data_IF_732459098402
#
_entry.id   IF_732459098402
#
_cell.length_a   1.000
_cell.length_b   1.000
_cell.length_c   1.000
_cell.angle_alpha   90.00
_cell.angle_beta   90.00
_cell.angle_gamma   90.00
#
_symmetry.space_group_name_H-M   'P 1'
#
loop_
_entity.id
_entity.type
_entity.pdbx_description
1 polymer ?
#
# COMPACT_ATOMS: atom_id res chain seq x y z
N UNK A 1 -17.61 -28.90 22.02
CA UNK A 1 -17.80 -28.21 20.92
C UNK A 1 -18.72 -27.03 21.18
N UNK A 2 -18.15 -25.73 20.90
CA UNK A 2 -19.53 -24.59 20.64
C UNK A 2 -19.27 -23.49 21.70
N UNK A 3 -18.11 -22.56 21.77
CA UNK A 3 -18.36 -21.67 22.46
C UNK A 3 -17.54 -20.89 21.59
N UNK A 4 -17.74 -20.32 20.09
CA UNK A 4 -17.17 -18.89 19.31
C UNK A 4 -18.83 -18.50 18.62
N UNK A 5 -19.57 -18.11 19.30
CA UNK A 5 -20.74 -17.70 19.05
C UNK A 5 -21.19 -15.80 20.09
N UNK A 6 -20.41 -15.30 20.07
CA UNK A 6 -21.10 -13.79 20.39
C UNK A 6 -20.04 -13.30 20.40
N UNK A 7 -19.29 -12.85 19.23
CA UNK A 7 -18.24 -11.96 19.09
C UNK A 7 -19.24 -10.46 18.51
N UNK A 8 -19.68 -9.19 19.24
CA UNK A 8 -20.42 -8.31 18.49
C UNK A 8 -19.95 -8.11 16.97
N UNK A 9 -21.11 -8.42 15.98
CA UNK A 9 -21.03 -7.61 15.07
C UNK A 9 -21.32 -5.75 14.68
N UNK A 10 -19.70 -5.49 15.03
CA UNK A 10 -19.79 -4.06 14.61
C UNK A 10 -20.37 -3.42 13.50
N UNK A 11 -21.50 -2.87 13.72
CA UNK A 11 -22.18 -2.25 12.88
C UNK A 11 -21.60 -1.24 11.92
N UNK A 12 -21.77 -0.71 10.84
CA UNK A 12 -21.10 0.38 9.90
C UNK A 12 -21.24 2.09 10.49
N UNK A 13 -19.74 2.55 10.27
CA UNK A 13 -19.48 4.02 10.26
C UNK A 13 -20.09 5.29 10.24
N UNK A 14 -18.85 5.74 10.85
CA UNK A 14 -19.16 6.94 11.13
C UNK A 14 -18.78 7.64 9.63
N UNK A 15 -19.45 8.32 8.87
CA UNK A 15 -19.14 8.99 7.51
C UNK A 15 -17.51 9.70 7.31
N UNK A 16 -17.38 10.39 8.64
CA UNK A 16 -16.46 11.35 9.01
C UNK A 16 -14.82 10.32 8.66
N UNK A 17 -14.94 9.45 8.42
CA UNK A 17 -13.73 8.40 9.14
C UNK A 17 -13.48 7.56 7.52
N UNK A 18 -13.37 8.13 6.19
CA UNK A 18 -13.07 6.96 4.79
C UNK A 18 -11.72 7.81 5.27
N UNK A 19 -10.78 6.42 4.72
CA UNK A 19 -9.62 6.87 4.66
C UNK A 19 -9.28 7.41 3.27
N UNK A 20 -8.19 8.61 3.21
CA UNK A 20 -8.06 9.20 2.13
C UNK A 20 -6.48 8.09 1.12
N UNK A 21 -7.05 8.21 -0.51
CA UNK A 21 -6.21 7.15 -1.33
C UNK A 21 -5.65 7.99 -2.00
N UNK A 22 -4.05 7.57 -1.98
CA UNK A 22 -3.47 8.61 -3.19
C UNK A 22 -2.37 7.71 -3.93
N UNK A 23 -3.02 7.84 -5.39
CA UNK A 23 -2.52 6.95 -6.27
C UNK A 23 -0.58 7.33 -6.44
N UNK A 24 0.38 6.21 -6.08
CA UNK A 24 1.53 6.46 -5.94
C UNK A 24 2.53 5.57 -7.15
N UNK A 25 3.13 6.32 -7.66
CA UNK A 25 4.28 5.35 -8.68
C UNK A 25 5.94 5.85 -7.68
N UNK A 26 6.71 5.02 -7.94
CA UNK A 26 7.61 4.88 -7.52
C UNK A 26 8.78 3.87 -8.45
N UNK A 27 9.75 4.77 -9.30
CA UNK A 27 11.27 4.84 -9.86
C UNK A 27 11.96 3.65 -8.97
N UNK A 28 11.69 2.33 -10.18
CA UNK A 28 12.99 1.36 -8.94
C UNK A 28 14.37 0.67 -10.55
N UNK A 29 14.26 1.16 -11.28
CA UNK A 29 15.05 1.21 -12.11
C UNK A 29 16.66 0.54 -11.68
N UNK A 30 17.10 1.43 -10.85
CA UNK A 30 18.42 1.19 -10.54
C UNK A 30 18.11 -0.02 -9.36
N UNK A 31 17.40 -0.10 -8.92
CA UNK A 31 17.06 -1.11 -7.71
C UNK A 31 17.23 -2.58 -7.94
N UNK A 32 16.82 -2.65 -9.51
CA UNK A 32 16.43 -4.03 -9.94
C UNK A 32 17.42 -4.21 -11.02
N UNK A 33 17.97 -3.64 -11.84
CA UNK A 33 19.67 -3.92 -12.96
C UNK A 33 18.44 -4.88 -13.88
N UNK A 34 17.49 -4.74 -14.52
CA UNK A 34 17.03 -4.99 -15.87
C UNK A 34 17.30 -4.46 -17.09
N UNK A 35 17.84 -3.61 -16.69
CA UNK A 35 18.44 -2.61 -17.78
C UNK A 35 17.54 -2.07 -18.74
N UNK A 36 16.24 -1.77 -17.94
CA UNK A 36 15.49 -0.89 -18.51
C UNK A 36 14.29 -0.32 -17.64
N UNK A 37 14.04 0.73 -17.86
CA UNK A 37 12.93 1.38 -16.68
C UNK A 37 12.15 0.73 -16.17
N UNK A 38 11.94 0.83 -14.81
CA UNK A 38 10.69 -0.09 -13.66
C UNK A 38 10.32 0.79 -13.14
N UNK A 39 9.37 0.54 -12.58
CA UNK A 39 8.14 1.62 -12.15
C UNK A 39 7.27 0.49 -11.55
N UNK A 40 7.29 0.89 -9.89
CA UNK A 40 5.78 0.22 -8.92
C UNK A 40 5.13 1.52 -9.38
N UNK A 41 3.92 1.22 -9.41
CA UNK A 41 2.19 1.32 -9.03
C UNK A 41 1.84 1.35 -7.63
N UNK A 42 1.09 1.79 -6.84
CA UNK A 42 0.86 1.22 -5.63
C UNK A 42 -0.60 2.36 -5.38
N UNK A 43 -0.73 1.84 -4.60
CA UNK A 43 -1.92 3.04 -3.40
C UNK A 43 -1.58 3.18 -2.00
N UNK A 44 -1.69 4.54 -1.52
CA UNK A 44 -1.26 4.82 -0.07
C UNK A 44 -2.90 5.01 0.32
N UNK A 45 -3.12 4.52 1.33
CA UNK A 45 -4.34 4.80 2.21
C UNK A 45 -4.23 5.34 3.81
N UNK A 46 -4.24 6.83 3.75
CA UNK A 46 -3.85 7.68 4.54
C UNK A 46 -5.51 7.83 5.83
N UNK A 47 -5.22 7.72 6.74
CA UNK A 47 -6.23 7.51 7.88
C UNK A 47 -6.69 9.01 8.03
N UNK A 48 -8.15 9.28 8.13
CA UNK A 48 -8.76 10.50 8.44
C UNK A 48 -8.41 11.31 9.37
N UNK A 49 -8.41 12.39 9.33
CA UNK A 49 -8.21 13.59 10.57
C UNK A 49 -8.54 13.16 11.40
N UNK A 50 -8.17 12.70 12.59
CA UNK A 50 -8.38 12.01 14.01
C UNK A 50 -7.19 11.37 14.84
N UNK A 51 -6.24 10.85 14.08
CA UNK A 51 -4.72 10.03 14.42
C UNK A 51 -4.04 11.64 14.90
N UNK A 52 -4.35 11.64 16.33
CA UNK A 52 -3.40 13.11 17.39
C UNK A 52 -1.60 13.25 16.60
N UNK A 53 -1.16 14.09 17.47
CA UNK A 53 0.36 14.42 17.06
C UNK A 53 1.03 13.02 17.19
N UNK A 54 1.38 12.90 16.03
CA UNK A 54 2.89 11.94 16.63
C UNK A 54 3.14 11.27 15.25
N UNK A 55 4.20 10.07 15.40
CA UNK A 55 4.65 8.83 13.82
C UNK A 55 3.91 8.35 13.86
N UNK A 56 2.95 8.04 12.67
CA UNK A 56 1.96 6.87 12.68
C UNK A 56 2.66 5.66 11.93
N UNK A 57 2.11 4.38 12.38
CA UNK A 57 2.68 3.02 12.13
C UNK A 57 2.03 3.19 10.24
N UNK A 58 3.32 2.67 9.63
CA UNK A 58 3.32 2.18 8.00
C UNK A 58 2.99 0.50 8.01
N UNK A 59 2.03 -0.08 7.58
CA UNK A 59 2.35 -1.39 6.58
C UNK A 59 2.22 -1.00 5.42
N UNK A 60 3.39 -1.81 5.01
CA UNK A 60 3.81 -2.11 3.27
C UNK A 60 3.09 -2.99 3.14
N UNK A 61 1.93 -3.10 2.06
CA UNK A 61 1.21 -4.46 2.23
C UNK A 61 1.80 -5.16 0.09
N UNK A 62 2.45 -6.51 0.29
CA UNK A 62 3.11 -6.90 -0.92
C UNK A 62 2.34 -8.17 -0.92
N UNK A 63 1.63 -8.32 -2.80
CA UNK A 63 0.70 -9.26 -2.93
C UNK A 63 1.06 -10.58 -2.81
N UNK A 64 0.59 -11.73 -3.24
CA UNK A 64 1.59 -12.82 -4.20
C UNK A 64 1.61 -12.50 -5.25
N UNK A 65 2.50 -13.67 -5.58
CA UNK A 65 2.89 -13.06 -7.56
C UNK A 65 1.80 -12.78 -8.46
N UNK A 66 1.08 -13.59 -8.08
CA UNK A 66 -0.81 -13.80 -9.25
C UNK A 66 -1.44 -12.61 -8.64
N UNK A 67 -1.32 -11.99 -8.16
CA UNK A 67 -2.28 -10.65 -7.23
C UNK A 67 -1.42 -9.15 -7.44
N UNK A 68 -2.53 -8.49 -7.53
CA UNK A 68 -2.23 -6.63 -7.59
C UNK A 68 -2.61 -6.44 -6.23
N UNK A 69 -1.91 -4.97 -6.04
CA UNK A 69 -2.36 -4.13 -4.99
C UNK A 69 -3.80 -4.44 -4.64
N UNK A 70 -4.65 -4.81 -5.54
CA UNK A 70 -6.52 -5.27 -5.29
C UNK A 70 -6.55 -6.67 -4.23
N UNK A 71 -5.50 -7.04 -3.91
CA UNK A 71 -6.11 -8.21 -2.92
C UNK A 71 -6.11 -7.93 -1.86
N UNK A 72 -5.25 -6.27 -1.26
CA UNK A 72 -5.18 -5.92 -0.08
C UNK A 72 -6.33 -4.18 -0.18
N UNK A 73 -7.25 -4.33 -1.21
CA UNK A 73 -8.10 -3.45 -1.08
C UNK A 73 -9.53 -4.35 -2.06
N UNK A 74 -9.47 -5.48 -1.33
CA UNK A 74 -10.69 -6.42 -2.45
C UNK A 74 -12.09 -5.62 -1.99
N UNK A 75 -12.62 -4.96 -3.14
CA UNK A 75 -13.86 -4.74 -3.04
C UNK A 75 -14.64 -5.69 -3.66
N UNK A 76 -16.03 -6.24 -2.92
CA UNK A 76 -16.91 -7.25 -3.31
C UNK A 76 -18.52 -6.67 -3.69
N UNK A 77 -18.57 -6.96 -5.01
CA UNK A 77 -20.06 -6.15 -4.95
C UNK A 77 -21.22 -6.77 -3.87
N UNK A 78 -21.88 -5.91 -3.10
CA UNK A 78 -22.61 -5.87 -2.15
C UNK A 78 -22.51 -6.41 -1.12
N UNK A 79 -20.98 -6.32 -0.46
CA UNK A 79 -20.35 -6.90 0.16
C UNK A 79 -19.41 -5.69 0.80
N UNK A 80 -19.28 -5.39 2.38
CA UNK A 80 -18.63 -4.39 2.74
C UNK A 80 -17.52 -5.18 3.91
N UNK A 81 -16.59 -4.33 4.24
CA UNK A 81 -15.63 -5.08 4.98
C UNK A 81 -14.04 -6.04 4.54
N UNK A 82 -14.16 -5.92 3.18
CA UNK A 82 -13.50 -7.20 2.70
C UNK A 82 -11.79 -6.31 2.36
N UNK A 83 -11.60 -5.00 2.59
CA UNK A 83 -10.68 -4.18 2.49
C UNK A 83 -10.03 -3.96 3.59
N UNK A 84 -8.78 -4.52 3.87
CA UNK A 84 -7.49 -5.17 4.58
C UNK A 84 -7.07 -3.06 4.65
N UNK A 85 -6.76 -2.54 3.40
CA UNK A 85 -6.10 -1.51 3.55
C UNK A 85 -7.17 -0.11 4.22
N UNK A 86 -8.42 0.04 4.16
CA UNK A 86 -9.13 0.53 4.74
C UNK A 86 -9.57 0.04 5.72
N UNK A 87 -9.69 -1.07 6.37
CA UNK A 87 -9.80 -1.36 8.03
C UNK A 87 -8.77 -0.96 8.74
N UNK A 88 -7.58 -0.53 8.37
CA UNK A 88 -5.94 -0.62 8.88
C UNK A 88 -6.42 1.00 9.13
N UNK A 89 -6.62 1.77 7.77
CA UNK A 89 -6.52 3.00 7.68
C UNK A 89 -7.37 3.98 8.88
N UNK A 90 -8.83 3.20 8.77
CA UNK A 90 -9.69 3.46 9.96
C UNK A 90 -9.19 3.94 11.32
N UNK A 91 -8.37 2.65 11.82
CA UNK A 91 -7.66 2.56 12.60
C UNK A 91 -6.41 3.37 12.83
N UNK A 92 -6.06 4.14 11.86
CA UNK A 92 -5.06 4.98 12.20
C UNK A 92 -3.60 4.81 11.57
N UNK A 93 -3.68 3.33 10.95
CA UNK A 93 -2.30 3.01 10.71
C UNK A 93 -2.22 3.42 9.32
N UNK A 94 -1.25 3.82 8.61
CA UNK A 94 -0.88 4.54 7.03
C UNK A 94 -0.69 3.03 6.65
N UNK A 95 -1.93 2.36 5.18
CA UNK A 95 -1.19 1.40 4.28
C UNK A 95 -0.46 1.17 3.02
N UNK A 96 0.36 1.39 2.52
CA UNK A 96 0.63 1.08 0.99
C UNK A 96 0.42 0.08 0.16
N UNK A 97 -0.15 -0.11 -0.64
CA UNK A 97 -0.59 -1.89 -1.27
C UNK A 97 0.40 -1.33 -2.82
N UNK A 98 1.40 -2.15 -3.51
CA UNK A 98 1.82 -1.92 -4.27
C UNK A 98 1.23 -3.58 -5.42
N UNK A 99 1.22 -3.32 -6.72
CA UNK A 99 1.10 -4.19 -7.68
C UNK A 99 3.07 -4.48 -7.77
N UNK A 100 3.05 -5.89 -7.91
CA UNK A 100 4.46 -6.20 -7.89
C UNK A 100 5.16 -6.18 -9.14
N UNK A 101 6.26 -5.75 -9.67
CA UNK A 101 6.91 -5.85 -11.15
C UNK A 101 5.95 -7.02 -11.31
N UNK A 102 5.75 -6.46 -13.43
CA UNK A 102 4.92 -7.54 -13.67
C UNK A 102 3.35 -8.03 -13.67
N UNK A 103 2.88 -7.36 -13.08
CA UNK A 103 1.23 -7.06 -12.12
C UNK A 103 1.02 -5.79 -12.37
N UNK A 104 -0.46 -5.82 -12.31
CA UNK A 104 -1.23 -5.03 -12.27
C UNK A 104 -0.82 -3.30 -13.05
N UNK A 105 -0.76 -2.45 -12.61
CA UNK A 105 -0.43 -1.23 -13.07
C UNK A 105 1.22 -1.30 -13.53
N UNK A 106 1.93 -2.05 -12.23
CA UNK A 106 3.33 -1.39 -12.60
C UNK A 106 3.86 -2.06 -13.60
N UNK A 107 5.60 -1.59 -14.24
CA UNK A 107 5.97 -2.25 -15.16
C UNK A 107 5.85 -3.51 -15.85
N UNK A 108 5.36 -4.25 -16.46
CA UNK A 108 5.84 -5.54 -16.91
C UNK A 108 7.25 -5.12 -17.69
N UNK A 109 8.42 -5.63 -17.34
CA UNK A 109 9.82 -5.77 -18.07
C UNK A 109 9.65 -6.63 -19.24
N UNK A 110 10.72 -6.73 -20.15
CA UNK A 110 10.92 -8.03 -20.83
C UNK A 110 11.57 -8.96 -20.16
N UNK A 111 11.11 -10.48 -20.74
CA UNK A 111 11.97 -11.52 -20.00
C UNK A 111 11.14 -11.78 -18.45
N UNK A 112 10.42 -12.36 -19.04
CA UNK A 112 9.38 -12.60 -17.28
C UNK A 112 9.95 -13.61 -15.96
N UNK A 113 10.72 -14.48 -16.86
CA UNK A 113 11.67 -15.15 -15.89
C UNK A 113 13.12 -14.46 -15.53
N UNK A 114 13.15 -13.30 -15.58
CA UNK A 114 14.35 -11.97 -14.76
C UNK A 114 13.09 -11.81 -13.64
N UNK A 115 12.06 -11.89 -13.37
CA UNK A 115 11.33 -11.03 -12.50
C UNK A 115 11.37 -12.66 -11.04
N UNK A 116 12.82 -12.68 -10.36
CA UNK A 116 12.92 -13.54 -9.25
C UNK A 116 12.59 -12.92 -8.06
N UNK A 117 12.22 -13.28 -6.91
CA UNK A 117 11.59 -13.28 -5.95
C UNK A 117 12.76 -12.19 -5.33
N UNK A 118 13.86 -12.32 -5.52
CA UNK A 118 15.05 -11.07 -5.26
C UNK A 118 14.82 -9.64 -5.60
N UNK A 119 14.41 -10.12 -7.06
CA UNK A 119 13.94 -8.36 -8.08
C UNK A 119 13.01 -8.24 -7.55
N UNK A 120 11.83 -8.69 -7.45
CA UNK A 120 10.81 -8.65 -6.58
C UNK A 120 10.80 -7.85 -5.30
N UNK A 121 11.51 -8.46 -4.60
CA UNK A 121 12.29 -7.98 -3.22
C UNK A 121 12.26 -6.85 -3.21
N UNK A 122 13.89 -6.58 -4.19
CA UNK A 122 14.45 -5.18 -4.03
C UNK A 122 13.84 -3.99 -4.49
N UNK A 123 12.44 -4.50 -5.62
CA UNK A 123 11.88 -3.28 -5.63
C UNK A 123 10.91 -2.95 -5.06
N UNK A 124 10.38 -3.74 -4.34
CA UNK A 124 9.29 -3.76 -3.45
C UNK A 124 9.89 -2.94 -2.00
N UNK A 125 11.30 -3.25 -1.65
CA UNK A 125 12.24 -2.10 -0.81
C UNK A 125 12.06 -1.24 -1.02
N UNK A 126 12.81 -0.55 -2.61
CA UNK A 126 13.39 0.78 -2.99
C UNK A 126 11.94 1.51 -2.83
N UNK A 127 11.29 1.02 -4.01
CA UNK A 127 9.44 1.67 -3.63
C UNK A 127 8.76 2.03 -2.00
N UNK A 128 8.71 1.28 -1.51
CA UNK A 128 8.62 1.31 0.24
C UNK A 128 9.47 2.17 0.59
N UNK A 129 10.87 2.34 0.34
CA UNK A 129 11.49 3.43 1.39
C UNK A 129 11.27 4.92 0.76
N UNK A 130 11.26 5.06 -0.82
CA UNK A 130 11.05 6.14 -1.75
C UNK A 130 9.46 6.78 -0.96
N UNK A 131 8.22 5.91 -1.12
CA UNK A 131 6.96 6.30 -0.90
C UNK A 131 7.16 6.87 0.99
N UNK A 132 7.64 6.15 1.63
CA UNK A 132 7.96 6.25 3.01
C UNK A 132 8.95 7.73 3.74
N UNK A 133 9.58 7.91 3.19
CA UNK A 133 10.44 9.44 2.90
C UNK A 133 9.68 10.42 2.33
N UNK A 134 8.64 10.56 1.25
CA UNK A 134 8.23 11.85 0.48
C UNK A 134 8.06 12.74 1.66
N UNK A 135 6.97 11.83 2.67
CA UNK A 135 6.82 13.52 3.72
C UNK A 135 7.89 14.10 4.59
N UNK A 136 8.91 13.46 4.68
CA UNK A 136 10.35 13.66 5.14
C UNK A 136 10.78 14.71 4.73
N UNK A 137 10.44 14.73 3.30
CA UNK A 137 11.38 15.72 2.27
C UNK A 137 10.24 17.06 1.99
N UNK A 138 9.25 16.87 2.26
CA UNK A 138 8.48 18.66 1.87
C UNK A 138 8.52 19.04 3.49
N UNK A 139 8.58 18.22 4.45
CA UNK A 139 8.41 19.20 5.77
C UNK A 139 9.99 19.69 5.91
N UNK A 140 11.03 19.09 5.33
CA UNK A 140 12.12 19.96 5.29
C UNK A 140 12.29 21.12 4.22
N UNK A 141 11.37 21.55 3.26
CA UNK A 141 11.53 22.52 2.53
C UNK A 141 10.82 24.01 3.34
N UNK A 142 10.25 23.22 4.27
CA UNK A 142 9.06 24.53 4.78
C UNK A 142 9.79 25.35 6.07
N UNK A 143 11.07 25.00 5.94
CA UNK A 143 12.05 25.84 7.30
C UNK A 143 12.70 26.72 6.56
N UNK A 144 12.70 26.93 5.36
CA UNK A 144 13.46 28.09 4.66
C UNK A 144 12.90 28.81 4.07
N UNK A 145 12.32 29.91 4.35
CA UNK A 145 11.39 30.88 4.21
C UNK A 145 11.44 32.24 5.25
#
# INVERSE_FOLDING_TARGET
>A
MDQLADMPRRQATDPRTDARTVEVESDVTDAVDLGEQCRLRGTVFVPATGAGPGPRPVLVAVPGGTYTRRYWHLVVPGRAGYSFAEDFARRGVVVVAFDNLGTGASTRPSGGDRLTPEVIARANHAAARDVIDRPRRSHSSMKLS
#
